data_IF_295569454464
#
_entry.id   IF_295569454464
#
_cell.length_a   1.000
_cell.length_b   1.000
_cell.length_c   1.000
_cell.angle_alpha   90.00
_cell.angle_beta   90.00
_cell.angle_gamma   90.00
#
_symmetry.space_group_name_H-M   'P 1'
#
loop_
_entity.id
_entity.type
_entity.pdbx_description
1 polymer ?
#
# COMPACT_ATOMS: atom_id res chain seq x y z
N UNK A 1 -13.14 -1.63 -3.09
CA UNK A 1 -11.20 -1.86 -2.51
C UNK A 1 -10.11 -2.00 -3.71
N UNK A 2 -8.95 -1.44 -3.33
CA UNK A 2 -7.87 -1.63 -4.77
C UNK A 2 -6.84 -2.51 -3.73
N UNK A 3 -5.57 -3.44 -4.47
CA UNK A 3 -4.49 -3.24 -3.73
C UNK A 3 -3.33 -3.02 -5.10
N UNK A 4 -2.57 -2.14 -4.67
CA UNK A 4 -1.34 -1.30 -5.35
C UNK A 4 -0.24 -2.35 -5.18
N UNK A 5 0.31 -2.99 -5.90
CA UNK A 5 1.83 -3.66 -5.70
C UNK A 5 3.44 -2.88 -5.93
N UNK A 6 3.97 -2.78 -5.13
CA UNK A 6 5.03 -1.96 -5.37
C UNK A 6 4.79 -0.55 -5.00
N UNK A 7 4.20 -0.02 -4.08
CA UNK A 7 3.61 1.00 -3.59
C UNK A 7 4.11 1.81 -2.33
N UNK A 8 5.75 1.99 -1.84
CA UNK A 8 6.32 2.46 -1.14
C UNK A 8 7.15 2.91 -2.13
N UNK A 9 7.03 3.71 -2.94
CA UNK A 9 7.43 4.50 -3.78
C UNK A 9 7.24 4.74 -5.29
N UNK A 10 7.46 6.31 -5.68
CA UNK A 10 6.87 6.02 -6.98
C UNK A 10 5.89 6.42 -7.86
N UNK A 11 5.28 5.54 -9.19
CA UNK A 11 3.71 5.43 -9.49
C UNK A 11 2.89 5.13 -8.32
N UNK A 12 3.11 3.81 -7.98
CA UNK A 12 2.35 3.04 -7.35
C UNK A 12 2.04 3.40 -5.78
N UNK A 13 2.81 4.63 -5.22
CA UNK A 13 2.34 5.06 -4.01
C UNK A 13 1.59 6.75 -4.37
N UNK A 14 1.71 7.35 -5.27
CA UNK A 14 1.05 7.86 -6.24
C UNK A 14 -0.56 7.63 -6.28
N UNK A 15 -0.65 6.41 -6.85
CA UNK A 15 -1.91 5.59 -7.14
C UNK A 15 -2.36 5.31 -6.41
N UNK A 16 -1.56 5.18 -5.44
CA UNK A 16 -2.25 4.70 -3.44
C UNK A 16 -3.17 6.49 -2.79
N UNK A 17 -1.97 7.09 -3.52
CA UNK A 17 -2.69 8.63 -2.63
C UNK A 17 -4.01 9.17 -3.32
N UNK A 18 -4.23 9.18 -4.75
CA UNK A 18 -5.14 9.18 -5.61
C UNK A 18 -6.20 8.18 -5.48
N UNK A 19 -6.16 7.12 -5.32
CA UNK A 19 -7.93 6.19 -5.20
C UNK A 19 -8.09 6.51 -3.68
N UNK A 20 -7.29 6.43 -2.79
CA UNK A 20 -7.48 6.53 -1.07
C UNK A 20 -8.19 8.44 -1.02
N UNK A 21 -7.47 9.71 -1.75
CA UNK A 21 -8.29 10.58 -1.51
C UNK A 21 -9.74 10.67 -2.56
N UNK A 22 -9.74 9.27 -3.02
CA UNK A 22 -11.00 9.12 -4.18
C UNK A 22 -12.22 8.26 -2.96
N UNK A 23 -11.63 7.64 -1.90
CA UNK A 23 -12.66 7.68 -0.37
C UNK A 23 -12.71 5.79 -0.99
N UNK A 24 -11.56 5.52 -1.65
CA UNK A 24 -11.52 3.93 -1.79
C UNK A 24 -10.57 3.57 -1.01
N UNK A 25 -11.12 2.43 -0.15
CA UNK A 25 -9.69 1.38 0.43
C UNK A 25 -8.77 1.01 -0.34
N UNK A 26 -7.46 1.28 0.39
CA UNK A 26 -6.78 0.88 -0.68
C UNK A 26 -5.44 -0.30 0.41
N UNK A 27 -4.87 -1.62 0.11
CA UNK A 27 -4.12 -2.06 0.45
C UNK A 27 -2.46 -1.89 -0.41
N UNK A 28 -1.71 -0.97 0.02
CA UNK A 28 -0.39 -0.52 0.33
C UNK A 28 0.43 -1.72 0.48
N UNK A 29 1.11 -2.22 -0.96
CA UNK A 29 1.98 -2.96 -0.94
C UNK A 29 3.11 -3.12 -1.28
N UNK A 30 4.04 -3.75 -0.38
CA UNK A 30 5.55 -3.53 -0.25
C UNK A 30 6.26 -4.81 -0.06
N UNK A 31 7.58 -5.32 -0.82
CA UNK A 31 8.50 -6.51 -0.47
C UNK A 31 9.12 -6.11 1.12
N UNK A 32 9.52 -4.89 1.19
CA UNK A 32 10.45 -4.26 2.07
C UNK A 32 9.50 -3.89 3.17
N UNK A 33 9.41 -4.36 4.53
CA UNK A 33 8.00 -4.04 5.77
C UNK A 33 8.65 -2.57 5.78
N UNK A 34 9.34 -2.03 6.34
CA UNK A 34 10.16 -1.13 6.88
C UNK A 34 9.81 -0.09 5.75
N UNK A 35 9.91 0.18 4.39
CA UNK A 35 9.39 0.95 3.45
C UNK A 35 8.08 0.90 3.16
N UNK A 36 7.53 -0.08 3.42
CA UNK A 36 6.24 -0.09 3.35
C UNK A 36 5.76 0.70 3.95
N UNK A 37 5.27 0.40 5.93
CA UNK A 37 5.47 0.99 6.69
C UNK A 37 5.49 2.50 7.21
N UNK A 38 7.03 3.41 5.92
CA UNK A 38 7.32 4.84 5.98
C UNK A 38 5.93 5.27 5.27
N UNK A 39 6.12 4.43 4.22
CA UNK A 39 4.85 4.89 2.96
C UNK A 39 3.60 5.02 3.42
N UNK A 40 3.27 4.15 4.70
CA UNK A 40 1.76 4.22 5.19
C UNK A 40 1.88 5.74 5.93
N UNK A 41 3.13 5.38 6.76
CA UNK A 41 2.74 6.42 7.34
C UNK A 41 2.99 7.95 6.85
N UNK A 42 3.36 8.34 5.69
CA UNK A 42 3.48 9.16 5.08
C UNK A 42 2.10 9.66 4.43
N UNK A 43 1.33 8.39 4.65
CA UNK A 43 -0.09 8.93 3.40
C UNK A 43 -0.49 8.96 4.31
N UNK A 44 -0.77 8.50 5.87
CA UNK A 44 -1.71 8.94 7.20
C UNK A 44 -1.70 10.64 7.57
N UNK A 45 -0.67 10.91 7.46
CA UNK A 45 -0.24 12.28 7.84
C UNK A 45 -0.22 12.84 6.54
N UNK A 46 -1.04 12.42 5.33
CA UNK A 46 -1.86 13.62 4.49
C UNK A 46 -2.99 13.15 4.92
N UNK A 47 -3.67 12.50 5.78
CA UNK A 47 -5.17 12.94 6.09
C UNK A 47 -6.11 11.33 5.60
N UNK A 48 -5.17 10.34 5.05
CA UNK A 48 -6.23 9.10 4.41
C UNK A 48 -5.58 8.51 5.07
N UNK A 49 -5.45 7.84 6.51
CA UNK A 49 -5.65 6.74 7.35
C UNK A 49 -6.55 5.82 7.41
N UNK A 50 -7.99 6.80 6.97
CA UNK A 50 -9.25 5.46 7.02
C UNK A 50 -9.20 4.84 5.65
N UNK A 51 -8.26 4.59 4.76
CA UNK A 51 -8.19 4.92 3.36
C UNK A 51 -7.03 3.59 3.05
N UNK A 52 -6.28 3.24 4.00
CA UNK A 52 -4.72 3.34 3.80
C UNK A 52 -4.61 1.85 4.53
N UNK A 53 -4.27 0.98 4.65
CA UNK A 53 -3.59 -0.29 4.75
C UNK A 53 -2.64 -0.46 4.10
N UNK A 54 -1.82 -1.10 5.41
CA UNK A 54 -0.59 -1.91 4.66
C UNK A 54 -0.45 -3.52 4.68
N UNK A 55 0.20 -4.12 3.83
CA UNK A 55 0.65 -5.43 3.56
C UNK A 55 1.76 -5.52 3.21
N UNK A 56 2.69 -6.64 3.90
CA UNK A 56 3.83 -6.71 2.89
C UNK A 56 3.43 -7.85 1.99
N UNK A 57 4.24 -7.72 0.79
CA UNK A 57 3.79 -8.27 -0.43
C UNK A 57 5.17 -8.49 -1.30
N UNK A 58 5.81 -10.13 -1.56
CA UNK A 58 6.51 -10.39 -2.57
C UNK A 58 5.87 -11.00 -3.74
N UNK A 59 5.80 -10.33 -5.07
CA UNK A 59 4.88 -11.12 -6.24
C UNK A 59 5.69 -11.91 -6.77
N UNK A 60 7.18 -11.95 -6.35
CA UNK A 60 7.82 -13.12 -6.72
C UNK A 60 7.36 -14.57 -5.83
N UNK A 61 6.83 -14.38 -4.47
CA UNK A 61 6.93 -15.50 -3.63
C UNK A 61 5.42 -15.85 -3.78
N UNK A 62 4.84 -16.94 -4.01
CA UNK A 62 3.72 -17.70 -4.04
C UNK A 62 2.86 -17.46 -2.82
N UNK A 63 3.33 -18.05 -2.06
CA UNK A 63 3.34 -18.04 0.19
C UNK A 63 2.99 -16.46 0.23
N UNK A 64 3.64 -15.37 -0.17
CA UNK A 64 3.30 -14.33 0.14
C UNK A 64 2.12 -13.59 -0.28
N UNK A 65 2.02 -13.98 -1.75
CA UNK A 65 0.83 -13.57 -2.38
C UNK A 65 -0.62 -14.60 -1.92
N UNK A 66 -0.65 -15.59 -1.74
CA UNK A 66 -1.70 -16.77 -0.74
C UNK A 66 -1.70 -16.05 0.42
N UNK A 67 -0.76 -15.12 1.49
CA UNK A 67 -1.02 -14.41 2.31
C UNK A 67 -2.01 -13.36 2.39
N UNK A 68 -1.96 -12.72 1.14
CA UNK A 68 -2.38 -11.37 1.08
C UNK A 68 -4.06 -11.56 1.66
N UNK A 69 -4.45 -10.71 2.73
CA UNK A 69 -6.01 -10.60 2.57
C UNK A 69 -6.83 -9.11 2.86
#
# INVERSE_FOLDING_TARGET
YAVVTGANKGIGFEIVKQLASAGIKVVLTARDEKRGLQALETLKASGLSDFVVFHQLDVADASSVASLV
#
